data_IF_044682147509
#
_entry.id   IF_044682147509
#
_cell.length_a   1.000
_cell.length_b   1.000
_cell.length_c   1.000
_cell.angle_alpha   90.00
_cell.angle_beta   90.00
_cell.angle_gamma   90.00
#
_symmetry.space_group_name_H-M   'P 1'
#
loop_
_entity.id
_entity.type
_entity.pdbx_description
1 polymer ?
#
# COMPACT_ATOMS: atom_id res chain seq x y z
N UNK A 1 -14.92 -11.67 17.91
CA UNK A 1 -14.22 -10.64 16.49
C UNK A 1 -15.08 -11.45 15.41
N UNK A 2 -16.42 -10.27 14.57
CA UNK A 2 -16.59 -11.21 13.72
C UNK A 2 -16.96 -9.98 12.46
N UNK A 3 -15.46 -9.36 12.10
CA UNK A 3 -15.76 -8.55 11.35
C UNK A 3 -16.32 -9.04 9.71
N UNK A 4 -17.02 -8.51 8.92
CA UNK A 4 -17.36 -9.01 7.74
C UNK A 4 -16.49 -8.46 6.85
N UNK A 5 -15.57 -7.82 6.98
CA UNK A 5 -15.00 -7.01 6.09
C UNK A 5 -13.28 -6.93 6.29
N UNK A 6 -12.27 -7.59 5.83
CA UNK A 6 -10.79 -7.85 6.06
C UNK A 6 -10.40 -6.59 4.81
N UNK A 7 -9.94 -5.16 6.02
CA UNK A 7 -9.02 -3.93 5.05
C UNK A 7 -7.83 -5.19 4.23
N UNK A 8 -7.98 -4.14 3.39
CA UNK A 8 -7.32 -4.30 2.52
C UNK A 8 -5.66 -3.82 2.43
N UNK A 9 -5.33 -4.14 4.06
CA UNK A 9 -3.56 -3.69 4.04
C UNK A 9 -2.62 -4.94 4.45
N UNK A 10 -1.19 -4.56 3.98
CA UNK A 10 -0.40 -5.06 3.86
C UNK A 10 0.60 -4.35 4.62
N UNK A 11 1.36 -4.46 5.78
CA UNK A 11 2.65 -3.82 6.66
C UNK A 11 3.90 -4.82 6.17
N UNK A 12 4.74 -4.68 6.19
CA UNK A 12 6.17 -4.94 5.97
C UNK A 12 6.78 -4.44 7.29
N UNK A 13 7.23 -5.42 7.98
CA UNK A 13 7.82 -5.12 9.29
C UNK A 13 8.92 -6.34 9.07
N UNK A 14 10.65 -5.67 9.29
CA UNK A 14 11.55 -6.24 8.75
C UNK A 14 11.54 -7.76 8.75
N UNK A 15 10.72 -8.51 9.73
CA UNK A 15 11.24 -10.31 10.10
C UNK A 15 9.63 -10.65 9.65
N UNK A 16 8.43 -9.88 9.11
CA UNK A 16 7.63 -10.80 9.37
C UNK A 16 5.85 -9.73 8.20
N UNK A 17 5.47 -10.25 7.63
CA UNK A 17 4.35 -9.33 6.88
C UNK A 17 2.58 -9.56 7.67
N UNK A 18 2.47 -8.23 7.88
CA UNK A 18 1.01 -8.28 8.93
C UNK A 18 0.20 -7.90 7.66
N UNK A 19 -1.07 -8.47 8.05
CA UNK A 19 -2.09 -8.49 6.63
C UNK A 19 -3.27 -8.21 7.44
N UNK A 20 -4.34 -7.32 7.04
CA UNK A 20 -5.67 -6.62 7.54
C UNK A 20 -5.33 -6.14 8.67
N UNK A 21 -6.16 -6.22 9.81
CA UNK A 21 -6.55 -5.56 10.75
C UNK A 21 -5.54 -5.15 11.83
N UNK A 22 -5.21 -6.48 11.96
CA UNK A 22 -3.36 -6.20 12.66
C UNK A 22 -2.54 -4.95 12.31
N UNK A 23 -2.70 -4.81 10.83
CA UNK A 23 -1.99 -3.74 10.47
C UNK A 23 -2.96 -2.51 10.12
N UNK A 24 -3.95 -2.07 10.46
CA UNK A 24 -4.83 -1.30 10.86
C UNK A 24 -4.70 -0.27 12.20
N UNK A 25 -4.23 -0.64 13.03
CA UNK A 25 -3.78 -0.70 14.23
C UNK A 25 -2.40 0.03 14.40
N UNK A 26 -1.64 -0.44 13.50
CA UNK A 26 0.01 -0.08 13.29
C UNK A 26 0.30 1.08 12.22
N UNK A 27 -0.71 1.10 11.17
CA UNK A 27 -0.76 2.06 10.22
C UNK A 27 -0.60 3.62 10.45
N UNK A 28 -0.86 3.50 12.27
CA UNK A 28 -0.49 4.92 12.36
C UNK A 28 0.98 5.38 13.23
N UNK A 29 1.39 3.98 13.43
CA UNK A 29 3.09 3.81 14.03
C UNK A 29 3.86 4.19 13.09
N UNK A 30 3.84 3.31 12.12
CA UNK A 30 4.25 2.72 10.71
C UNK A 30 3.90 2.95 9.32
N UNK A 31 3.51 4.09 9.22
CA UNK A 31 2.51 4.43 7.64
C UNK A 31 3.67 3.91 6.49
N UNK A 32 4.94 4.41 7.12
CA UNK A 32 5.75 4.18 5.51
C UNK A 32 6.43 2.93 4.72
N UNK A 33 5.62 2.05 6.16
CA UNK A 33 5.90 0.49 5.91
C UNK A 33 4.49 -0.52 5.42
N UNK A 34 3.66 0.66 5.24
CA UNK A 34 2.30 -0.05 5.17
C UNK A 34 1.62 0.38 3.85
N UNK A 35 1.60 -0.28 2.76
CA UNK A 35 0.53 -0.64 1.42
C UNK A 35 -0.63 -0.68 1.97
N UNK A 36 -1.66 0.49 1.55
CA UNK A 36 -3.04 0.22 1.28
C UNK A 36 -3.45 0.13 -0.45
N UNK A 37 -4.49 0.55 -0.55
CA UNK A 37 -5.09 0.71 -1.89
C UNK A 37 -4.95 0.00 -2.51
N UNK A 38 -4.25 -1.11 -2.72
CA UNK A 38 -2.97 -1.70 -3.89
C UNK A 38 -4.72 -1.78 -5.14
N UNK A 39 -5.70 -2.20 -5.05
CA UNK A 39 -6.30 -2.58 -5.57
C UNK A 39 -6.93 -1.49 -6.86
N UNK A 40 -7.25 -0.38 -6.22
CA UNK A 40 -7.43 0.75 -7.41
C UNK A 40 -6.34 1.15 -8.58
N UNK A 41 -5.12 0.25 -8.00
CA UNK A 41 -4.17 1.04 -8.54
C UNK A 41 -3.50 -0.04 -9.75
N UNK A 42 -3.64 -1.84 -9.37
CA UNK A 42 -3.17 -2.28 -9.68
C UNK A 42 -4.08 -2.57 -11.29
N UNK A 43 -3.53 -2.27 -12.45
CA UNK A 43 -4.69 -2.29 -14.00
C UNK A 43 -3.91 -0.69 -14.89
N UNK A 44 -3.47 -0.32 -14.29
CA UNK A 44 -3.41 1.26 -14.50
C UNK A 44 -1.76 1.59 -14.88
N UNK A 45 -1.40 2.19 -15.55
CA UNK A 45 0.60 2.32 -16.27
C UNK A 45 0.65 3.24 -14.81
N UNK A 46 2.01 3.45 -14.52
CA UNK A 46 2.59 3.92 -13.22
C UNK A 46 2.42 5.77 -14.24
N UNK A 47 2.71 5.74 -15.59
CA UNK A 47 2.59 7.16 -16.09
C UNK A 47 1.10 7.60 -16.09
N UNK A 48 0.36 7.34 -15.57
CA UNK A 48 -1.43 7.59 -15.62
C UNK A 48 -1.17 8.92 -14.50
N UNK A 49 -2.22 9.96 -15.05
CA UNK A 49 -2.46 11.01 -14.23
C UNK A 49 -2.48 11.29 -12.95
N UNK A 50 -3.59 9.83 -13.01
CA UNK A 50 -4.36 9.39 -11.30
C UNK A 50 -3.07 9.05 -10.59
N UNK A 51 -2.63 8.06 -10.89
CA UNK A 51 -1.27 7.27 -10.07
C UNK A 51 -0.44 8.20 -9.90
N UNK A 52 -0.29 9.50 -10.61
CA UNK A 52 0.68 10.30 -10.51
C UNK A 52 0.39 11.63 -9.17
N UNK A 53 -0.94 11.38 -9.15
CA UNK A 53 -1.36 12.60 -8.62
C UNK A 53 -2.11 12.05 -6.93
N UNK A 54 -1.93 10.33 -7.03
CA UNK A 54 -2.56 9.22 -5.75
C UNK A 54 -0.53 9.67 -4.92
N UNK A 55 0.39 9.33 -5.88
CA UNK A 55 1.35 9.39 -5.66
C UNK A 55 1.97 10.24 -4.68
N UNK A 56 1.88 11.30 -4.38
CA UNK A 56 1.94 12.80 -3.63
C UNK A 56 1.25 12.69 -2.21
N UNK A 57 -0.15 11.85 -2.03
CA UNK A 57 -0.60 12.00 -0.87
C UNK A 57 -0.42 10.69 -0.07
N UNK A 58 0.37 9.43 -0.92
CA UNK A 58 0.82 8.62 0.23
C UNK A 58 2.12 8.80 0.51
N UNK A 59 2.46 8.27 2.27
CA UNK A 59 3.67 8.09 2.48
C UNK A 59 4.88 6.99 2.14
N UNK A 60 4.35 6.36 1.69
CA UNK A 60 5.06 5.29 0.92
C UNK A 60 5.54 5.63 -0.46
N UNK A 61 6.85 4.81 -1.12
CA UNK A 61 6.83 5.21 -2.24
C UNK A 61 6.40 4.16 -3.58
N UNK A 62 6.18 4.55 -4.78
CA UNK A 62 5.80 3.87 -6.06
C UNK A 62 6.92 4.08 -7.12
N UNK A 63 7.35 2.73 -7.51
CA UNK A 63 8.70 2.67 -8.30
C UNK A 63 7.79 1.89 -9.46
N UNK A 64 8.56 2.48 -10.91
CA UNK A 64 7.69 2.14 -11.95
C UNK A 64 8.85 0.60 -12.10
N UNK A 65 8.28 -0.29 -12.59
CA UNK A 65 9.30 -1.39 -12.45
C UNK A 65 8.23 -2.07 -14.55
N UNK A 66 8.87 -2.15 -15.09
CA UNK A 66 8.30 -1.88 -16.31
C UNK A 66 6.90 -1.91 -17.25
N UNK A 67 6.86 -0.45 -16.55
CA UNK A 67 5.42 0.27 -16.84
C UNK A 67 4.72 -0.08 -15.72
N UNK A 68 4.43 -0.95 -15.22
CA UNK A 68 3.60 -1.00 -13.67
C UNK A 68 3.98 -0.09 -12.59
N UNK A 69 2.68 0.07 -11.81
CA UNK A 69 3.49 0.52 -10.16
C UNK A 69 3.55 -0.47 -9.44
N UNK A 70 4.54 -0.50 -8.67
CA UNK A 70 4.86 -1.24 -7.68
C UNK A 70 5.37 -0.45 -6.41
N UNK A 71 4.69 -0.78 -5.53
CA UNK A 71 4.96 -0.14 -4.13
C UNK A 71 6.58 -0.37 -3.76
N UNK A 72 7.52 0.18 -2.92
CA UNK A 72 8.51 -0.15 -2.47
C UNK A 72 7.98 0.70 -1.08
N UNK A 73 8.72 -0.90 0.08
CA UNK A 73 8.33 -0.54 1.35
C UNK A 73 9.91 -0.54 1.53
N UNK A 74 10.18 0.00 3.11
CA UNK A 74 11.46 0.01 3.20
C UNK A 74 11.77 -1.18 4.48
#
# INVERSE_FOLDING_TARGET
EGNRTTPSYVMFSGSERLIGDAVKNQTAMNPYNTAFDAKDRFGRRFDDAGVQADMKHFPFKIINNGGKPVIEVK
#
